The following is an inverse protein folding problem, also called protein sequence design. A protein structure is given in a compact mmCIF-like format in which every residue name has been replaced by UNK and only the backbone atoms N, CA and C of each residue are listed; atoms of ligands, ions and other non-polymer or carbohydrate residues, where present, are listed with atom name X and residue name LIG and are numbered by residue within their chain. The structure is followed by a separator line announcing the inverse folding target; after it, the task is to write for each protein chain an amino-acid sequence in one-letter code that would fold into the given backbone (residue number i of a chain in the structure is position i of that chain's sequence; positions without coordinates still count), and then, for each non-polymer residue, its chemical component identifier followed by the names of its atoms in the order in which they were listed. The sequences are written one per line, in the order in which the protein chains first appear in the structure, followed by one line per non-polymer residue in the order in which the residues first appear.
data_IF_848626572217
#
_entry.id   IF_848626572217
#
_cell.length_a   1.000
_cell.length_b   1.000
_cell.length_c   1.000
_cell.angle_alpha   90.00
_cell.angle_beta   90.00
_cell.angle_gamma   90.00
#
_symmetry.space_group_name_H-M   'P 1'
#
loop_
_entity.id
_entity.type
_entity.pdbx_description
1 polymer ?
#
# COMPACT_ATOMS: atom_id res chain seq x y z
N UNK A 1 -15.44 0.26 19.19
CA UNK A 1 -15.41 -1.07 19.11
C UNK A 1 -13.83 -0.95 19.35
N UNK A 2 -13.14 -2.00 20.24
CA UNK A 2 -12.00 -1.88 21.01
C UNK A 2 -10.92 -2.52 20.14
N UNK A 3 -9.73 -2.10 20.17
CA UNK A 3 -8.76 -2.65 19.58
C UNK A 3 -8.25 -3.94 20.08
N UNK A 4 -8.61 -4.23 21.21
CA UNK A 4 -8.41 -5.88 21.81
C UNK A 4 -9.11 -6.68 20.58
N UNK A 5 -9.99 -6.30 20.25
CA UNK A 5 -10.71 -7.26 19.42
C UNK A 5 -10.45 -7.48 17.94
N UNK A 6 -9.46 -7.62 17.39
CA UNK A 6 -9.04 -7.76 16.38
C UNK A 6 -9.22 -9.16 15.89
N UNK A 7 -9.47 -9.28 14.36
CA UNK A 7 -9.55 -10.85 13.82
C UNK A 7 -8.76 -11.33 13.97
N UNK A 8 -8.67 -12.86 12.94
CA UNK A 8 -7.55 -13.65 13.08
C UNK A 8 -7.12 -12.79 11.33
N UNK A 9 -8.17 -12.60 10.51
CA UNK A 9 -7.95 -11.91 9.30
C UNK A 9 -6.92 -10.64 9.43
N UNK A 10 -7.89 -9.85 10.56
CA UNK A 10 -7.15 -8.52 10.47
C UNK A 10 -5.81 -8.89 11.07
N UNK A 11 -5.26 -9.45 12.07
CA UNK A 11 -3.63 -10.13 12.06
C UNK A 11 -2.91 -10.64 10.79
N UNK A 12 -3.85 -11.49 10.40
CA UNK A 12 -3.17 -12.16 9.06
C UNK A 12 -2.67 -10.83 7.75
N UNK A 13 -3.65 -10.30 7.59
CA UNK A 13 -3.40 -9.15 6.61
C UNK A 13 -2.44 -7.98 7.34
N UNK A 14 -2.56 -7.37 8.01
CA UNK A 14 -0.72 -7.05 9.10
C UNK A 14 0.14 -7.59 9.13
N UNK A 15 0.34 -8.90 9.19
CA UNK A 15 1.25 -9.86 8.90
C UNK A 15 1.92 -9.65 7.43
N UNK A 16 0.75 -9.64 6.57
CA UNK A 16 1.02 -10.21 5.31
C UNK A 16 1.44 -8.81 4.45
N UNK A 17 1.07 -7.63 5.10
CA UNK A 17 1.38 -6.48 4.91
C UNK A 17 3.37 -6.07 5.37
N UNK A 18 3.38 -6.56 5.85
CA UNK A 18 5.10 -6.53 6.62
C UNK A 18 5.74 -7.18 5.49
N UNK A 19 5.21 -8.34 5.36
CA UNK A 19 6.04 -8.96 4.56
C UNK A 19 6.38 -7.97 2.95
N UNK A 20 5.25 -7.60 2.47
CA UNK A 20 4.96 -6.86 1.53
C UNK A 20 6.11 -5.57 1.73
N UNK A 21 6.11 -4.89 2.54
CA UNK A 21 6.89 -3.61 2.63
C UNK A 21 8.51 -4.01 2.83
N UNK A 22 8.67 -5.41 3.63
CA UNK A 22 9.78 -5.69 3.68
C UNK A 22 10.46 -6.42 2.30
N UNK A 23 9.56 -6.62 1.38
CA UNK A 23 10.19 -6.77 -0.20
C UNK A 23 9.96 -8.37 -0.31
N UNK A 24 9.77 -9.42 1.23
CA UNK A 24 9.30 -10.90 1.10
C UNK A 24 8.67 -11.32 0.21
N UNK A 25 7.90 -10.29 0.18
CA UNK A 25 6.27 -10.09 -1.23
C UNK A 25 6.26 -9.40 -1.74
N UNK A 26 7.09 -9.97 -3.01
CA UNK A 26 7.16 -8.38 -4.52
C UNK A 26 5.70 -8.62 -5.30
N UNK A 27 5.59 -7.66 -5.45
CA UNK A 27 5.30 -7.42 -7.01
C UNK A 27 5.35 -8.19 -8.19
N UNK A 28 3.88 -8.71 -8.17
CA UNK A 28 3.84 -10.26 -9.26
C UNK A 28 3.59 -11.70 -8.58
N UNK A 29 4.22 -11.13 -7.05
CA UNK A 29 4.14 -12.67 -6.41
C UNK A 29 2.51 -12.92 -6.54
N UNK A 30 2.43 -14.55 -6.08
CA UNK A 30 1.24 -15.26 -6.29
C UNK A 30 0.93 -15.33 -4.78
N UNK A 31 -0.15 -14.68 -4.40
CA UNK A 31 -0.35 -15.21 -2.82
C UNK A 31 -1.45 -16.34 -3.01
N UNK A 32 -0.84 -17.64 -2.60
CA UNK A 32 -2.15 -18.73 -3.04
C UNK A 32 -2.68 -19.25 -1.50
N UNK A 33 -3.53 -18.94 -1.62
CA UNK A 33 -4.31 -18.84 -0.02
C UNK A 33 -4.34 -20.44 0.60
N UNK A 34 -4.22 -21.40 0.22
CA UNK A 34 -3.94 -22.66 1.07
C UNK A 34 -2.63 -22.68 0.91
N UNK A 35 -1.65 -22.63 0.60
CA UNK A 35 -0.46 -22.24 1.05
C UNK A 35 -0.07 -21.44 2.25
N UNK A 36 -0.71 -20.42 2.22
CA UNK A 36 -0.68 -18.76 3.28
C UNK A 36 -1.09 -19.51 4.55
N UNK A 37 -2.69 -20.47 4.22
CA UNK A 37 -3.16 -20.75 5.45
C UNK A 37 -2.23 -21.66 5.99
N UNK A 38 -1.85 -22.74 5.35
CA UNK A 38 -0.38 -23.53 5.79
C UNK A 38 0.86 -22.88 6.60
N UNK A 39 1.41 -21.93 6.07
CA UNK A 39 2.56 -21.21 6.76
C UNK A 39 2.22 -20.38 7.56
N UNK A 40 1.22 -20.13 8.32
CA UNK A 40 0.69 -19.36 8.81
C UNK A 40 -0.30 -20.25 10.28
N UNK A 41 -0.69 -21.43 9.91
CA UNK A 41 -1.07 -22.31 10.63
C UNK A 41 -2.76 -22.24 10.56
N UNK A 42 -3.09 -21.49 10.42
CA UNK A 42 -4.57 -21.19 9.68
C UNK A 42 -5.71 -21.64 8.79
N UNK A 43 -6.88 -21.92 9.13
CA UNK A 43 -7.74 -22.26 8.26
C UNK A 43 -8.15 -21.28 7.16
N UNK A 44 -8.56 -21.63 6.13
CA UNK A 44 -8.33 -20.95 4.45
C UNK A 44 -9.38 -19.27 4.44
N UNK A 45 -10.66 -19.77 5.72
CA UNK A 45 -11.78 -18.84 5.84
C UNK A 45 -10.78 -17.55 5.96
N UNK A 46 -10.25 -17.30 7.19
CA UNK A 46 -9.31 -16.16 7.78
C UNK A 46 -8.69 -15.64 6.76
N UNK A 47 -7.60 -16.46 6.04
CA UNK A 47 -6.70 -16.58 5.08
C UNK A 47 -7.13 -15.53 3.70
N UNK A 48 -8.78 -16.04 3.53
CA UNK A 48 -9.34 -15.52 2.38
C UNK A 48 -9.49 -14.24 2.47
N UNK A 49 -10.35 -14.38 3.78
CA UNK A 49 -10.77 -12.68 4.14
C UNK A 49 -9.30 -11.48 4.51
N UNK A 50 -8.18 -11.89 4.79
CA UNK A 50 -7.08 -10.93 4.47
C UNK A 50 -6.61 -10.96 3.56
N UNK A 51 -6.32 -11.54 2.48
CA UNK A 51 -6.41 -11.03 1.10
C UNK A 51 -7.31 -9.92 0.90
N UNK A 52 -8.48 -10.52 0.92
CA UNK A 52 -9.36 -9.83 0.33
C UNK A 52 -9.69 -8.52 1.48
N UNK A 53 -9.01 -8.46 2.20
CA UNK A 53 -8.48 -7.01 2.80
C UNK A 53 -7.61 -6.42 2.42
N UNK A 54 -6.93 -6.69 2.05
CA UNK A 54 -5.31 -6.34 1.03
C UNK A 54 -5.86 -5.55 -0.52
N UNK A 55 -6.84 -6.44 -0.89
CA UNK A 55 -7.68 -5.74 -2.13
C UNK A 55 -7.54 -4.89 -1.95
N UNK A 56 -8.98 -4.60 -0.99
CA UNK A 56 -9.26 -3.26 -0.59
C UNK A 56 -8.82 -2.15 -0.39
N UNK A 57 -7.50 -2.51 -0.23
CA UNK A 57 -6.22 -1.43 0.35
C UNK A 57 -5.56 -1.01 -0.85
N UNK A 58 -5.75 -2.05 -1.79
CA UNK A 58 -4.73 -1.84 -3.39
C UNK A 58 -3.34 -2.33 -3.23
N UNK A 59 -3.43 -3.32 -2.05
CA UNK A 59 -1.80 -4.07 -1.76
C UNK A 59 -2.03 -5.27 -2.92
N UNK A 60 -3.22 -6.09 -3.59
CA UNK A 60 -2.95 -7.23 -3.65
C UNK A 60 -4.28 -6.84 -4.62
N UNK A 61 -4.23 -7.86 -5.60
CA UNK A 61 -5.39 -7.70 -7.34
C UNK A 61 -6.06 -8.93 -7.16
N UNK A 62 -6.75 -9.08 -7.15
CA UNK A 62 -7.50 -11.02 -7.40
C UNK A 62 -8.24 -11.02 -8.61
N UNK A 63 -7.74 -11.98 -9.17
CA UNK A 63 -8.25 -12.39 -10.71
C UNK A 63 -8.61 -13.88 -10.66
N UNK A 64 -9.65 -13.55 -11.40
CA UNK A 64 -10.45 -14.81 -11.20
C UNK A 64 -9.91 -16.16 -11.28
N UNK A 65 -9.11 -15.71 -12.69
CA UNK A 65 -8.67 -17.46 -12.95
C UNK A 65 -7.08 -17.26 -12.52
N UNK A 66 -6.46 -17.12 -11.95
CA UNK A 66 -4.83 -16.53 -11.38
C UNK A 66 -5.22 -16.78 -9.94
N UNK A 67 -6.09 -16.13 -9.28
CA UNK A 67 -6.01 -15.90 -7.80
C UNK A 67 -5.38 -14.78 -7.76
N UNK A 68 -4.67 -14.18 -6.32
CA UNK A 68 -4.19 -13.07 -5.25
C UNK A 68 -2.88 -12.46 -6.14
N UNK A 69 -2.74 -11.25 -6.01
CA UNK A 69 -1.30 -11.40 -6.91
C UNK A 69 -1.05 -10.08 -6.01
N UNK A 70 0.71 -9.82 -6.11
CA UNK A 70 0.70 -8.71 -5.11
C UNK A 70 1.15 -7.54 -5.87
N UNK A 71 0.38 -6.14 -5.54
CA UNK A 71 0.25 -5.34 -6.54
C UNK A 71 1.19 -4.07 -5.67
N UNK A 72 2.44 -3.95 -6.15
CA UNK A 72 2.70 -2.26 -5.29
C UNK A 72 2.81 -1.21 -6.39
N UNK A 73 3.48 -0.32 -6.09
CA UNK A 73 3.27 0.55 -7.10
C UNK A 73 4.33 0.41 -8.50
N UNK A 74 3.31 0.92 -9.23
CA UNK A 74 3.95 0.61 -10.66
C UNK A 74 4.34 1.88 -11.56
N UNK A 75 5.26 1.81 -12.56
CA UNK A 75 5.93 2.75 -13.17
C UNK A 75 5.30 3.77 -13.22
N UNK A 76 3.86 3.49 -13.85
CA UNK A 76 2.66 4.13 -14.33
C UNK A 76 2.45 5.34 -12.97
N UNK A 77 1.68 4.19 -11.87
CA UNK A 77 1.98 5.00 -10.50
C UNK A 77 2.73 6.02 -9.98
N UNK A 78 4.35 5.86 -10.12
CA UNK A 78 5.12 7.05 -9.84
C UNK A 78 5.19 8.15 -10.64
N UNK A 79 4.27 7.61 -11.72
CA UNK A 79 4.61 8.98 -12.60
C UNK A 79 3.10 9.76 -12.33
N UNK A 80 2.31 8.90 -12.08
CA UNK A 80 0.83 9.83 -11.36
C UNK A 80 1.65 10.77 -9.80
N UNK A 81 2.30 9.85 -9.39
CA UNK A 81 2.26 10.84 -8.23
C UNK A 81 3.67 11.93 -8.19
N UNK A 82 4.42 11.41 -9.43
CA UNK A 82 5.38 12.53 -9.31
C UNK A 82 4.68 14.10 -10.13
N UNK A 83 3.88 13.49 -10.89
CA UNK A 83 2.51 14.57 -11.65
C UNK A 83 2.04 15.12 -10.63
N UNK A 84 1.60 14.63 -10.00
CA UNK A 84 0.54 15.15 -8.86
C UNK A 84 1.56 16.23 -8.10
N UNK A 85 2.59 15.62 -7.58
CA UNK A 85 3.82 16.49 -6.83
C UNK A 85 4.13 17.53 -7.45
N UNK A 86 4.68 17.65 -8.80
CA UNK A 86 4.54 18.75 -9.54
C UNK A 86 3.53 20.13 -9.65
N UNK A 87 2.39 19.30 -9.55
CA UNK A 87 1.05 20.28 -9.68
C UNK A 87 0.66 20.87 -7.79
N UNK A 88 1.78 20.42 -7.51
CA UNK A 88 1.66 20.65 -5.60
C UNK A 88 2.28 21.60 -5.26
N UNK A 89 3.85 21.45 -5.71
CA UNK A 89 4.61 22.18 -5.58
C UNK A 89 4.51 23.78 -7.07
N UNK A 90 4.26 23.52 -8.24
CA UNK A 90 3.49 24.29 -9.05
C UNK A 90 3.26 26.28 -8.54
N UNK A 91 3.36 27.00 -9.39
CA UNK A 91 2.48 28.00 -8.99
C UNK A 91 0.96 27.69 -8.68
N UNK A 92 0.26 26.89 -9.24
CA UNK A 92 -1.23 26.55 -9.50
C UNK A 92 -1.72 26.69 -8.12
N UNK A 93 -0.30 25.92 -7.42
CA UNK A 93 -0.66 25.98 -5.74
C UNK A 93 -1.18 27.13 -4.82
N UNK A 94 0.04 28.14 -4.99
CA UNK A 94 -0.15 29.65 -4.66
C UNK A 94 -1.56 29.96 -4.63
N UNK A 95 -2.19 29.82 -5.74
CA UNK A 95 -3.51 30.31 -5.92
C UNK A 95 -5.14 29.50 -5.81
N UNK A 96 -4.62 27.65 -5.76
CA UNK A 96 -5.10 26.73 -5.08
C UNK A 96 -5.57 27.27 -3.75
N UNK A 97 -4.30 27.29 -3.05
CA UNK A 97 -4.19 26.97 -1.43
C UNK A 97 -4.86 28.21 -0.56
N UNK A 98 -5.45 29.76 -1.30
CA UNK A 98 -6.00 30.39 -0.84
C UNK A 98 -7.90 29.92 -0.69
N UNK A 99 -8.29 29.02 -2.00
CA UNK A 99 -9.50 28.43 -1.80
C UNK A 99 -9.20 26.81 -1.61
N UNK A 100 -8.47 26.17 -1.12
CA UNK A 100 -8.60 24.84 -1.11
C UNK A 100 -8.75 24.65 0.82
N UNK A 101 -9.82 23.45 0.48
CA UNK A 101 -10.24 23.19 2.05
C UNK A 101 -9.40 22.81 3.01
N UNK A 102 -9.30 22.49 4.29
CA UNK A 102 -8.31 21.80 5.22
C UNK A 102 -8.22 20.21 5.00
N UNK A 103 -9.16 19.60 4.31
CA UNK A 103 -9.31 18.26 3.85
C UNK A 103 -8.30 17.76 2.97
N UNK A 104 -8.44 18.56 1.76
CA UNK A 104 -7.69 18.75 0.61
C UNK A 104 -6.50 19.16 0.97
N UNK A 105 -5.94 20.19 1.74
CA UNK A 105 -4.89 20.47 2.14
C UNK A 105 -3.73 19.05 3.06
N UNK A 106 -4.96 18.37 4.16
CA UNK A 106 -4.05 17.32 4.58
C UNK A 106 -3.80 16.14 3.48
N UNK A 107 -4.51 16.11 2.74
CA UNK A 107 -3.97 15.10 2.36
C UNK A 107 -2.88 15.37 0.74
N UNK A 108 -2.64 17.23 0.52
CA UNK A 108 -1.54 17.24 -0.27
C UNK A 108 -0.31 16.80 0.43
N UNK A 109 -0.68 17.01 1.89
CA UNK A 109 0.09 17.52 3.07
C UNK A 109 0.75 15.66 2.95
N UNK A 110 -0.01 14.79 3.25
CA UNK A 110 0.48 13.02 3.53
C UNK A 110 0.82 12.81 2.25
N UNK A 111 0.65 12.80 0.91
CA UNK A 111 1.40 12.93 0.12
C UNK A 111 2.69 12.65 -0.20
N UNK A 112 3.00 14.37 0.20
CA UNK A 112 4.21 14.57 0.00
C UNK A 112 5.42 13.98 1.10
N UNK A 113 4.81 13.59 2.45
CA UNK A 113 5.14 12.63 3.22
C UNK A 113 5.62 11.36 2.91
N UNK A 114 4.23 10.71 2.28
CA UNK A 114 4.96 9.35 1.45
C UNK A 114 5.91 9.54 0.70
N UNK A 115 5.84 10.68 -0.16
CA UNK A 115 7.10 10.45 -1.10
C UNK A 115 8.45 10.80 -0.61
N UNK A 116 8.40 11.63 0.38
CA UNK A 116 9.80 12.38 1.12
C UNK A 116 10.19 11.02 1.93
N UNK A 117 9.81 9.99 2.51
CA UNK A 117 10.02 8.91 3.48
C UNK A 117 10.08 8.22 2.38
N UNK A 118 9.46 7.68 0.83
CA UNK A 118 10.11 6.63 -0.16
C UNK A 118 11.75 7.17 -0.93
N UNK A 119 12.19 8.23 -0.64
CA UNK A 119 13.26 8.64 -1.38
C UNK A 119 14.16 8.69 -0.47
N UNK A 120 14.25 8.48 0.46
CA UNK A 120 15.14 8.48 1.60
C UNK A 120 16.05 7.23 1.47
N UNK A 121 15.67 6.00 1.93
CA UNK A 121 16.27 4.82 1.59
C UNK A 121 16.57 4.43 -0.17
N UNK A 122 16.18 4.92 -0.94
CA UNK A 122 17.29 4.81 -2.41
C UNK A 122 18.69 5.47 -2.15
N UNK A 123 18.61 6.76 -1.55
CA UNK A 123 19.81 7.46 -1.42
C UNK A 123 20.71 6.91 -1.18
N UNK A 124 20.37 6.49 0.59
CA UNK A 124 21.18 5.43 1.54
C UNK A 124 21.60 4.05 0.39
N UNK A 125 21.22 3.62 -0.30
CA UNK A 125 22.14 1.98 -0.67
C UNK A 125 22.76 2.59 -2.12
N UNK A 126 22.57 3.74 -2.43
CA UNK A 126 23.42 4.56 -3.63
C UNK A 126 24.63 4.73 -3.01
N UNK A 127 24.86 5.41 -1.46
CA UNK A 127 26.20 5.75 -1.31
C UNK A 127 27.12 4.50 -0.63
N UNK A 128 26.60 3.10 -0.65
CA UNK A 128 27.59 2.41 -0.43
C UNK A 128 27.92 1.53 -1.88
#
# INVERSE_FOLDING_TARGET
MNAATRSTADILASELKILINKGALRDGDRLVERDLACQFSVSRIPMREAIQQLEREGLVEIFRNRGAVVKTLTAADVDEIYQLRALLEGEAIFHSLENMDPETLARAELVHQLLSSASEPELQGRSN
#
